data_IF_171705397896
#
_entry.id   IF_171705397896
#
_cell.length_a   1.000
_cell.length_b   1.000
_cell.length_c   1.000
_cell.angle_alpha   90.00
_cell.angle_beta   90.00
_cell.angle_gamma   90.00
#
_symmetry.space_group_name_H-M   'P 1'
#
loop_
_entity.id
_entity.type
_entity.pdbx_description
1 polymer ?
#
# COMPACT_ATOMS: atom_id res chain seq x y z
N UNK A 1 -16.40 -11.06 13.99
CA UNK A 1 -15.10 -11.02 13.97
C UNK A 1 -14.74 -10.31 12.44
N UNK A 2 -15.73 -9.58 11.93
CA UNK A 2 -15.16 -9.66 10.38
C UNK A 2 -14.52 -8.09 10.21
N UNK A 3 -14.44 -7.48 11.25
CA UNK A 3 -13.25 -5.57 11.21
C UNK A 3 -12.03 -6.38 11.23
N UNK A 4 -11.45 -7.70 11.91
CA UNK A 4 -9.79 -7.76 12.01
C UNK A 4 -9.45 -7.73 10.73
N UNK A 5 -9.98 -8.01 9.75
CA UNK A 5 -9.48 -8.36 8.23
C UNK A 5 -9.51 -7.24 7.86
N UNK A 6 -10.75 -6.34 7.76
CA UNK A 6 -10.47 -4.74 6.91
C UNK A 6 -9.32 -3.96 8.02
N UNK A 7 -9.25 -4.44 9.19
CA UNK A 7 -8.13 -3.50 9.66
C UNK A 7 -6.99 -3.72 9.45
N UNK A 8 -7.02 -5.36 9.37
CA UNK A 8 -5.31 -5.66 8.65
C UNK A 8 -5.01 -5.12 7.26
N UNK A 9 -6.10 -5.07 6.60
CA UNK A 9 -5.66 -4.77 4.99
C UNK A 9 -5.21 -3.45 5.56
N UNK A 10 -6.60 -2.54 5.69
CA UNK A 10 -5.80 -1.33 6.03
C UNK A 10 -4.45 -0.35 6.55
N UNK A 11 -4.13 -1.46 7.32
CA UNK A 11 -2.95 -1.20 8.13
C UNK A 11 -1.64 -1.42 6.95
N UNK A 12 -1.97 -2.68 6.24
CA UNK A 12 -0.84 -2.84 5.13
C UNK A 12 -1.21 -2.02 3.83
N UNK A 13 -2.02 -1.41 3.71
CA UNK A 13 -2.33 -0.10 2.86
C UNK A 13 -1.32 1.08 3.33
N UNK A 14 -1.87 1.58 4.76
CA UNK A 14 -1.80 2.77 5.40
C UNK A 14 0.22 2.55 5.03
N UNK A 15 0.74 1.29 5.48
CA UNK A 15 2.09 0.77 5.43
C UNK A 15 2.47 0.74 3.76
N UNK A 16 1.88 0.42 3.00
CA UNK A 16 2.24 0.37 2.15
C UNK A 16 2.88 1.84 0.88
N UNK A 17 1.82 3.33 1.61
CA UNK A 17 1.64 4.69 1.30
C UNK A 17 2.70 4.81 2.23
N UNK A 18 3.20 4.88 3.15
CA UNK A 18 4.33 4.77 3.81
C UNK A 18 6.01 4.71 3.18
N UNK A 19 5.89 3.44 2.83
CA UNK A 19 6.96 3.12 1.73
C UNK A 19 6.64 4.16 0.59
N UNK A 20 5.96 4.10 -0.58
CA UNK A 20 5.92 4.97 -1.06
C UNK A 20 6.44 6.52 -0.49
N UNK A 21 5.53 6.81 0.41
CA UNK A 21 6.09 8.68 0.37
C UNK A 21 8.10 8.71 0.97
N UNK A 22 8.27 7.12 1.82
CA UNK A 22 9.76 7.16 1.94
C UNK A 22 10.64 7.15 0.91
N UNK A 23 10.01 6.23 -0.44
CA UNK A 23 11.33 6.46 -1.53
C UNK A 23 11.04 7.52 -2.26
N UNK A 24 10.02 7.89 -2.49
CA UNK A 24 9.65 8.69 -3.38
C UNK A 24 10.67 10.34 -2.61
N UNK A 25 10.39 10.69 -1.69
CA UNK A 25 11.43 11.27 -0.64
C UNK A 25 13.02 11.12 -0.66
N UNK A 26 13.25 10.05 -1.38
CA UNK A 26 14.86 10.21 -1.49
C UNK A 26 15.65 10.75 -2.74
N UNK A 27 16.66 11.46 -2.53
CA UNK A 27 17.50 12.08 -3.45
C UNK A 27 17.34 11.37 -4.78
N UNK A 28 17.19 10.17 -4.39
CA UNK A 28 17.52 9.28 -6.15
C UNK A 28 16.40 8.09 -5.68
N UNK A 29 14.80 8.80 -6.33
CA UNK A 29 13.65 7.47 -6.08
C UNK A 29 13.70 6.07 -6.94
N UNK A 30 14.02 4.70 -6.40
CA UNK A 30 14.03 3.94 -7.25
C UNK A 30 12.35 3.39 -8.09
N UNK A 31 12.19 4.49 -8.96
CA UNK A 31 10.80 4.46 -9.73
C UNK A 31 10.07 3.21 -9.72
N UNK A 32 10.95 1.67 -10.30
CA UNK A 32 10.66 0.97 -10.36
C UNK A 32 9.90 0.32 -8.70
N UNK A 33 10.39 -0.27 -7.91
CA UNK A 33 10.12 0.05 -6.82
C UNK A 33 8.58 0.73 -6.41
N UNK A 34 8.43 2.28 -6.48
CA UNK A 34 7.53 2.83 -6.22
C UNK A 34 6.07 2.27 -7.32
N UNK A 35 6.28 2.28 -8.35
CA UNK A 35 5.26 1.66 -9.27
C UNK A 35 5.29 0.13 -9.05
N UNK A 36 5.81 -0.49 -8.41
CA UNK A 36 5.44 -2.23 -7.74
C UNK A 36 4.46 -1.66 -6.27
N UNK A 37 5.24 -0.58 -5.70
CA UNK A 37 4.85 -0.81 -4.15
C UNK A 37 3.33 -0.11 -4.52
N UNK A 38 3.14 1.08 -5.36
CA UNK A 38 1.80 1.40 -5.70
C UNK A 38 0.67 0.48 -6.23
N UNK A 39 1.16 -0.66 -7.03
CA UNK A 39 0.17 -2.08 -7.71
C UNK A 39 0.30 -2.58 -6.71
N UNK A 40 0.30 -3.02 -5.54
CA UNK A 40 0.30 -3.64 -4.40
C UNK A 40 -0.69 -2.69 -3.60
N UNK A 41 -0.31 -1.63 -3.25
CA UNK A 41 -1.70 -0.69 -2.61
C UNK A 41 -3.18 -0.93 -3.78
N UNK A 42 -2.90 -0.73 -4.94
CA UNK A 42 -4.12 -0.77 -5.70
C UNK A 42 -4.65 -2.19 -5.11
N UNK A 43 -4.09 -3.63 -5.74
CA UNK A 43 -4.90 -4.73 -4.96
C UNK A 43 -4.97 -4.88 -3.74
N UNK A 44 -4.58 -4.18 -2.66
CA UNK A 44 -5.15 -4.08 -1.40
C UNK A 44 -6.59 -3.46 -1.28
N UNK A 45 -6.84 -1.79 -2.07
CA UNK A 45 -7.52 -1.33 -2.44
C UNK A 45 -8.75 -1.59 -3.14
N UNK A 46 -8.67 -2.83 -4.14
CA UNK A 46 -9.55 -3.93 -4.72
C UNK A 46 -9.90 -4.98 -3.47
N UNK A 47 -9.58 -5.40 -3.37
CA UNK A 47 -9.44 -6.63 -1.96
C UNK A 47 -10.07 -6.27 -0.81
N UNK A 48 -10.05 -4.59 -0.38
CA UNK A 48 -11.19 -3.90 0.37
C UNK A 48 -12.07 -4.00 -0.05
N UNK A 49 -12.70 -3.27 -1.06
CA UNK A 49 -13.60 -3.18 -2.11
C UNK A 49 -14.79 -4.13 -1.95
N UNK A 50 -14.17 -5.19 -2.09
CA UNK A 50 -14.58 -6.50 -2.53
C UNK A 50 -15.20 -7.62 -0.99
N UNK A 51 -14.85 -6.71 -0.42
CA UNK A 51 -15.90 -7.42 1.23
C UNK A 51 -16.31 -6.47 1.64
#
# INVERSE_FOLDING_TARGET
MQNTHRSSLEHKHAGLDRRIADEAHRPRPDHLLIAELKRRKLRLKEELATL
#
